data_IF_176564462209
#
_entry.id   IF_176564462209
#
_cell.length_a   1.000
_cell.length_b   1.000
_cell.length_c   1.000
_cell.angle_alpha   90.00
_cell.angle_beta   90.00
_cell.angle_gamma   90.00
#
_symmetry.space_group_name_H-M   'P 1'
#
loop_
_entity.id
_entity.type
_entity.pdbx_description
1 polymer ?
#
# COMPACT_ATOMS: atom_id res chain seq x y z
N UNK A 1 14.77 -14.85 -4.25
CA UNK A 1 13.60 -14.65 -3.42
C UNK A 1 12.34 -15.41 -4.10
N UNK A 2 12.03 -14.85 -5.62
CA UNK A 2 10.97 -15.50 -6.29
C UNK A 2 10.31 -16.82 -6.29
N UNK A 3 11.42 -17.62 -6.28
CA UNK A 3 11.17 -19.18 -6.93
C UNK A 3 11.09 -19.53 -5.47
N UNK A 4 11.27 -19.20 -4.47
CA UNK A 4 10.60 -19.80 -3.00
C UNK A 4 9.19 -19.75 -3.18
N UNK A 5 8.32 -18.49 -3.04
CA UNK A 5 7.38 -17.80 -2.96
C UNK A 5 6.38 -19.13 -4.37
N UNK A 6 7.12 -19.09 -5.44
CA UNK A 6 6.21 -19.69 -6.07
C UNK A 6 6.42 -21.33 -5.81
N UNK A 7 7.14 -22.12 -5.00
CA UNK A 7 7.38 -23.67 -4.40
C UNK A 7 6.74 -23.52 -3.23
N UNK A 8 5.91 -22.82 -2.87
CA UNK A 8 5.30 -22.80 -1.77
C UNK A 8 3.67 -23.63 -1.61
N UNK A 9 3.32 -24.50 -0.22
CA UNK A 9 2.10 -25.06 -0.61
C UNK A 9 1.11 -24.36 0.43
N UNK A 10 -0.50 -23.72 0.26
CA UNK A 10 -1.20 -23.20 0.51
C UNK A 10 -0.99 -24.07 2.22
N UNK A 11 -0.81 -23.04 3.13
CA UNK A 11 -1.58 -23.33 4.63
C UNK A 11 -3.36 -23.38 4.86
N UNK A 12 -3.89 -22.50 4.32
CA UNK A 12 -5.27 -22.48 4.13
C UNK A 12 -6.45 -22.49 2.96
N UNK A 13 -7.30 -22.73 2.78
CA UNK A 13 -8.34 -22.10 1.95
C UNK A 13 -7.76 -20.79 1.84
N UNK A 14 -8.43 -19.88 0.89
CA UNK A 14 -8.55 -18.83 0.87
C UNK A 14 -9.58 -18.47 1.25
N UNK A 15 -9.81 -17.53 2.35
CA UNK A 15 -11.05 -16.41 3.22
C UNK A 15 -11.54 -18.01 3.90
N UNK A 16 -10.45 -18.16 4.77
CA UNK A 16 -10.88 -18.95 6.17
C UNK A 16 -9.78 -18.55 7.38
N UNK A 17 -9.17 -17.37 7.19
CA UNK A 17 -8.73 -17.01 8.75
C UNK A 17 -7.54 -15.81 7.72
N UNK A 18 -7.51 -14.49 8.25
CA UNK A 18 -6.45 -13.63 8.14
C UNK A 18 -5.05 -14.09 8.01
N UNK A 19 -4.02 -13.86 7.74
CA UNK A 19 -2.81 -14.38 8.30
C UNK A 19 -1.51 -13.01 7.47
N UNK A 20 -1.18 -12.40 8.53
CA UNK A 20 0.35 -11.57 7.25
C UNK A 20 0.91 -12.49 7.49
N UNK A 21 1.76 -12.22 5.70
CA UNK A 21 2.44 -13.07 5.25
C UNK A 21 3.23 -11.96 3.92
N UNK A 22 4.36 -11.92 4.07
CA UNK A 22 5.21 -11.04 3.28
C UNK A 22 5.34 -12.17 2.03
N UNK A 23 5.31 -13.61 1.90
CA UNK A 23 5.20 -14.37 0.54
C UNK A 23 3.83 -13.66 0.09
N UNK A 24 2.57 -13.84 0.44
CA UNK A 24 2.28 -13.26 -0.29
C UNK A 24 1.79 -12.29 -0.93
N UNK A 25 2.18 -11.08 -0.44
CA UNK A 25 2.84 -9.85 -1.20
C UNK A 25 3.68 -9.83 -2.51
N UNK A 26 4.52 -10.79 -1.72
CA UNK A 26 5.49 -11.07 -3.43
C UNK A 26 4.88 -11.61 -3.99
N UNK A 27 3.94 -12.25 -3.72
CA UNK A 27 2.98 -13.70 -5.10
C UNK A 27 2.38 -12.43 -5.47
N UNK A 28 1.56 -11.49 -5.01
CA UNK A 28 0.70 -9.87 -5.29
C UNK A 28 1.84 -9.35 -6.44
N UNK A 29 3.32 -9.08 -5.71
CA UNK A 29 4.19 -8.44 -6.60
C UNK A 29 4.38 -8.98 -8.59
N UNK A 30 4.47 -10.86 -8.24
CA UNK A 30 4.29 -11.47 -9.06
C UNK A 30 3.68 -11.74 -10.26
N UNK A 31 2.15 -11.40 -9.61
CA UNK A 31 1.41 -11.32 -10.66
C UNK A 31 1.03 -9.83 -11.18
N UNK A 32 1.17 -8.98 -10.46
CA UNK A 32 1.34 -7.45 -11.43
C UNK A 32 2.67 -7.16 -12.44
N UNK A 33 3.34 -8.35 -12.47
CA UNK A 33 4.29 -8.23 -13.12
C UNK A 33 4.39 -9.32 -14.51
N UNK A 34 3.31 -10.21 -14.01
CA UNK A 34 3.27 -10.88 -15.53
C UNK A 34 1.95 -10.61 -16.14
N UNK A 35 1.03 -9.90 -15.40
CA UNK A 35 -0.48 -9.13 -16.11
C UNK A 35 0.30 -7.93 -16.74
N UNK A 36 1.28 -6.93 -15.90
CA UNK A 36 1.52 -5.82 -16.75
C UNK A 36 3.02 -5.62 -17.61
N UNK A 37 3.74 -7.51 -18.15
CA UNK A 37 4.90 -7.13 -18.55
C UNK A 37 5.94 -6.21 -18.57
N UNK A 38 5.97 -5.82 -17.65
CA UNK A 38 6.77 -4.98 -16.68
C UNK A 38 7.33 -4.98 -15.34
N UNK A 39 8.74 -5.39 -15.11
CA UNK A 39 9.61 -5.53 -13.73
C UNK A 39 8.23 -4.49 -12.64
N UNK A 40 8.38 -5.19 -11.43
CA UNK A 40 7.00 -4.39 -10.01
C UNK A 40 7.57 -2.98 -10.26
N UNK A 41 8.98 -2.60 -9.92
CA UNK A 41 9.50 -1.59 -9.75
C UNK A 41 9.09 -0.28 -10.48
N UNK A 42 9.26 -0.54 -12.45
CA UNK A 42 8.99 -0.03 -13.28
C UNK A 42 7.30 0.27 -12.99
N UNK A 43 6.82 -0.70 -12.83
CA UNK A 43 5.01 -0.59 -12.69
C UNK A 43 4.54 0.95 -11.47
N UNK A 44 5.59 0.48 -10.49
CA UNK A 44 5.10 1.91 -9.44
C UNK A 44 5.66 3.05 -9.82
N UNK A 45 6.91 3.00 -10.96
CA UNK A 45 7.17 4.36 -10.83
C UNK A 45 6.58 5.19 -11.93
N UNK A 46 6.02 4.09 -12.96
CA UNK A 46 4.95 4.87 -13.89
C UNK A 46 3.63 5.26 -13.34
N UNK A 47 3.14 4.09 -12.68
CA UNK A 47 1.59 3.98 -11.95
C UNK A 47 1.17 5.77 -10.57
N UNK A 48 2.72 5.27 -9.91
CA UNK A 48 2.32 6.15 -8.54
C UNK A 48 3.59 6.69 -8.17
N UNK A 49 4.38 6.81 -8.36
CA UNK A 49 5.96 7.16 -8.02
C UNK A 49 6.03 8.72 -9.02
N UNK A 50 6.27 8.82 -10.17
CA UNK A 50 5.96 9.52 -11.04
C UNK A 50 5.04 10.59 -11.24
N UNK A 51 3.55 9.96 -11.19
CA UNK A 51 2.41 11.21 -11.12
C UNK A 51 2.45 11.43 -9.92
N UNK A 52 3.18 11.83 -8.80
CA UNK A 52 2.88 12.27 -7.11
C UNK A 52 4.54 12.72 -7.17
N UNK A 53 5.17 12.82 -8.25
CA UNK A 53 6.28 13.73 -7.95
C UNK A 53 7.45 13.35 -7.36
N UNK A 54 7.24 11.45 -6.62
CA UNK A 54 8.04 10.97 -5.70
C UNK A 54 9.54 10.61 -6.15
N UNK A 55 10.22 11.45 -6.54
CA UNK A 55 11.77 11.16 -7.24
C UNK A 55 12.91 10.66 -6.56
N UNK A 56 12.69 10.40 -5.20
CA UNK A 56 13.31 9.88 -3.86
C UNK A 56 13.02 8.58 -3.71
N UNK A 57 12.17 8.35 -4.25
CA UNK A 57 11.82 6.67 -3.77
C UNK A 57 12.21 5.58 -4.78
N UNK A 58 12.10 4.60 -3.99
CA UNK A 58 12.54 3.36 -4.99
C UNK A 58 12.33 2.35 -4.21
N UNK A 59 12.37 0.37 -4.55
CA UNK A 59 11.98 -0.38 -4.32
C UNK A 59 13.33 -1.30 -4.47
N UNK A 60 13.53 -1.40 -3.53
CA UNK A 60 14.55 -2.62 -3.29
C UNK A 60 14.62 -3.66 -3.88
N UNK A 61 16.19 -4.22 -4.36
CA UNK A 61 16.06 -5.80 -4.88
C UNK A 61 16.73 -6.68 -4.35
N UNK A 62 16.31 -7.76 -4.29
CA UNK A 62 17.27 -8.61 -3.78
C UNK A 62 18.44 -9.24 -4.94
N UNK A 63 20.02 -9.98 -3.96
CA UNK A 63 20.80 -10.31 -5.22
C UNK A 63 20.64 -11.28 -6.46
N UNK A 64 19.40 -11.18 -6.34
CA UNK A 64 19.02 -12.63 -7.93
C UNK A 64 18.59 -10.90 -9.06
N UNK A 65 18.18 -9.99 -8.47
CA UNK A 65 17.79 -9.16 -9.21
C UNK A 65 16.09 -8.45 -9.00
N UNK A 66 15.67 -9.33 -8.10
CA UNK A 66 14.20 -9.47 -8.06
C UNK A 66 13.51 -8.44 -7.09
N UNK A 67 12.22 -7.52 -7.78
CA UNK A 67 11.77 -6.67 -6.75
C UNK A 67 11.50 -7.51 -5.50
N UNK A 68 11.08 -6.75 -4.39
CA UNK A 68 10.46 -6.14 -2.86
C UNK A 68 9.64 -5.45 -3.19
N UNK A 69 8.54 -6.84 -3.25
CA UNK A 69 6.89 -6.28 -2.90
C UNK A 69 6.51 -6.09 -1.69
N UNK A 70 7.28 -6.47 -0.46
CA UNK A 70 6.47 -6.33 1.00
C UNK A 70 6.96 -5.40 1.84
N UNK A 71 8.63 -4.95 1.49
CA UNK A 71 9.72 -4.15 2.65
C UNK A 71 10.96 -3.39 1.71
N UNK A 72 11.77 -3.14 2.45
CA UNK A 72 12.74 -2.94 2.28
C UNK A 72 12.86 -1.20 1.03
N UNK A 73 11.63 -0.70 0.33
CA UNK A 73 11.71 0.44 0.01
C UNK A 73 12.39 1.25 0.52
N UNK A 74 12.81 2.16 -0.27
CA UNK A 74 13.78 3.71 0.48
C UNK A 74 13.00 4.91 -0.17
N UNK A 75 12.41 5.68 0.61
CA UNK A 75 11.44 7.02 0.79
C UNK A 75 12.20 8.28 1.22
N UNK A 76 11.79 9.10 0.72
CA UNK A 76 11.55 10.57 2.04
C UNK A 76 10.40 10.74 2.62
N UNK A 77 10.68 11.34 3.19
CA UNK A 77 9.28 11.94 4.47
C UNK A 77 8.72 12.54 3.13
N UNK A 78 9.16 13.79 2.57
CA UNK A 78 8.52 14.19 1.71
C UNK A 78 7.61 13.51 0.32
N UNK A 79 8.33 12.18 -0.09
CA UNK A 79 7.55 11.57 -0.92
C UNK A 79 6.46 10.75 -0.13
N UNK A 80 6.64 10.50 0.81
CA UNK A 80 5.99 9.82 1.83
C UNK A 80 4.57 10.76 2.04
N UNK A 81 4.82 11.99 2.28
CA UNK A 81 3.65 12.60 2.14
C UNK A 81 2.95 12.85 1.10
N UNK A 82 3.04 12.56 -0.02
CA UNK A 82 2.53 12.82 -1.32
C UNK A 82 1.71 11.47 -1.06
N UNK A 83 1.83 10.39 -0.68
CA UNK A 83 0.79 9.23 -0.43
C UNK A 83 -0.30 9.73 0.48
N UNK A 84 0.10 10.50 1.65
CA UNK A 84 -0.30 10.90 2.41
C UNK A 84 -1.85 11.33 1.75
N UNK A 85 -1.18 12.84 1.14
CA UNK A 85 -2.56 13.38 0.09
C UNK A 85 -3.08 12.91 -0.06
N UNK A 86 -2.63 12.18 -1.13
CA UNK A 86 -3.07 11.04 -2.91
C UNK A 86 -4.51 10.80 -1.65
N UNK A 87 -4.54 9.78 -0.61
CA UNK A 87 -5.02 8.77 0.27
C UNK A 87 -6.59 9.98 0.61
N UNK A 88 -5.68 11.10 1.57
CA UNK A 88 -6.72 12.02 2.00
C UNK A 88 -7.79 12.32 1.30
N UNK A 89 -7.10 13.00 0.02
CA UNK A 89 -7.90 13.65 -1.40
C UNK A 89 -8.53 12.36 -2.04
N UNK A 90 -8.49 10.95 -1.51
CA UNK A 90 -9.74 10.10 -2.16
C UNK A 90 -8.85 9.89 -3.57
N UNK A 91 -7.88 9.33 -3.63
CA UNK A 91 -6.88 9.25 -5.14
C UNK A 91 -6.71 10.37 -5.71
N UNK A 92 -7.41 11.58 -5.78
CA UNK A 92 -6.89 12.95 -6.81
C UNK A 92 -5.37 13.16 -5.87
N UNK A 93 -4.66 13.72 -7.30
CA UNK A 93 -3.42 14.41 -7.15
C UNK A 93 -3.56 15.77 -8.04
N UNK A 94 -3.30 16.79 -7.87
CA UNK A 94 -3.26 18.07 -8.46
C UNK A 94 -4.43 17.76 -9.88
N UNK A 95 -5.90 17.38 -9.37
CA UNK A 95 -6.60 17.69 -10.27
C UNK A 95 -6.86 16.64 -11.06
N UNK A 96 -6.11 15.21 -10.81
CA UNK A 96 -6.14 14.20 -11.47
C UNK A 96 -6.26 13.10 -10.63
N UNK A 97 -7.27 12.34 -10.98
CA UNK A 97 -7.69 10.66 -10.31
C UNK A 97 -5.89 9.90 -10.36
N UNK A 98 -5.33 9.55 -9.61
CA UNK A 98 -4.33 8.43 -10.01
C UNK A 98 -4.70 7.09 -9.26
N UNK A 99 -5.74 7.23 -8.81
CA UNK A 99 -6.27 5.69 -7.96
C UNK A 99 -7.71 5.85 -7.35
N UNK A 100 -8.51 5.06 -8.33
CA UNK A 100 -10.01 5.23 -7.74
C UNK A 100 -10.45 5.23 -6.58
N UNK A 101 -11.43 6.83 -6.40
CA UNK A 101 -11.98 6.95 -4.73
C UNK A 101 -12.66 5.54 -4.43
N UNK A 102 -13.62 4.59 -4.87
CA UNK A 102 -13.85 3.35 -4.47
C UNK A 102 -12.77 2.44 -4.16
N UNK A 103 -11.68 2.36 -5.03
CA UNK A 103 -10.66 1.53 -4.55
C UNK A 103 -10.10 1.82 -2.81
N UNK A 104 -9.63 3.56 -2.74
CA UNK A 104 -9.19 4.23 -1.75
C UNK A 104 -9.98 3.65 -0.46
N UNK A 105 -11.43 3.95 -0.44
CA UNK A 105 -12.37 3.25 0.39
C UNK A 105 -12.19 1.76 0.93
N UNK A 106 -12.16 1.17 0.01
CA UNK A 106 -11.94 -0.32 0.22
C UNK A 106 -10.85 -1.12 0.68
N UNK A 107 -9.70 -0.04 0.79
CA UNK A 107 -8.12 -0.07 0.81
C UNK A 107 -8.30 0.27 2.42
N UNK A 108 -9.25 0.97 2.87
CA UNK A 108 -8.87 1.46 4.13
C UNK A 108 -10.30 1.45 5.21
N UNK A 109 -11.14 0.13 4.40
CA UNK A 109 -12.45 -0.44 5.14
C UNK A 109 -11.79 -1.66 5.53
N UNK A 110 -12.18 -2.17 6.77
CA UNK A 110 -11.59 -3.55 7.79
C UNK A 110 -12.27 -4.80 7.02
N UNK A 111 -11.29 -5.62 6.86
CA UNK A 111 -11.79 -6.99 6.31
C UNK A 111 -12.74 -7.48 7.52
N UNK A 112 -13.23 -8.65 7.42
CA UNK A 112 -14.36 -9.48 8.52
C UNK A 112 -13.85 -9.93 9.24
N UNK A 113 -12.26 -10.29 8.54
CA UNK A 113 -11.74 -11.62 9.70
C UNK A 113 -10.66 -10.70 10.59
N UNK A 114 -10.01 -9.50 9.48
CA UNK A 114 -8.95 -8.50 10.76
C UNK A 114 -10.13 -7.41 10.38
N UNK A 115 -10.62 -6.95 11.61
CA UNK A 115 -11.37 -5.93 11.91
C UNK A 115 -10.47 -4.40 11.86
N UNK A 116 -9.06 -4.55 11.97
CA UNK A 116 -8.07 -3.87 12.01
C UNK A 116 -7.02 -3.59 10.41
N UNK A 117 -7.55 -4.51 9.85
CA UNK A 117 -6.56 -4.75 8.44
C UNK A 117 -7.39 -4.89 6.79
N UNK A 118 -7.56 -3.41 6.26
CA UNK A 118 -8.41 -3.72 4.90
C UNK A 118 -7.26 -3.82 3.61
N UNK A 119 -6.86 -3.27 2.29
CA UNK A 119 -5.90 -3.98 1.63
C UNK A 119 -4.90 -3.77 1.64
N UNK A 120 -3.96 -4.40 2.60
CA UNK A 120 -2.74 -3.56 2.93
C UNK A 120 -2.53 -2.93 4.08
N UNK A 121 -3.45 -2.12 4.50
CA UNK A 121 -3.89 -0.87 5.08
C UNK A 121 -4.01 -0.92 6.20
N UNK A 122 -3.38 -0.72 7.46
CA UNK A 122 -3.92 -1.23 9.24
C UNK A 122 -4.54 0.06 9.72
N UNK A 123 -6.04 -0.05 9.84
CA UNK A 123 -7.04 1.19 10.45
C UNK A 123 -6.73 0.47 11.88
N UNK A 124 -6.91 1.40 12.71
CA UNK A 124 -7.78 0.84 13.91
C UNK A 124 -8.91 1.72 14.37
N UNK A 125 -10.03 1.24 14.23
CA UNK A 125 -11.10 1.34 15.31
C UNK A 125 -10.73 2.16 16.43
N UNK A 126 -11.21 3.21 16.43
CA UNK A 126 -11.16 3.93 17.75
C UNK A 126 -12.67 4.43 17.88
N UNK A 127 -13.52 3.89 19.17
CA UNK A 127 -14.28 4.29 19.90
C UNK A 127 -15.72 5.31 19.14
N UNK A 128 -14.19 6.51 19.00
CA UNK A 128 -15.16 7.92 18.03
C UNK A 128 -15.01 7.21 16.43
N UNK A 129 -15.81 7.36 15.83
CA UNK A 129 -16.45 7.46 14.59
C UNK A 129 -15.68 8.25 13.61
N UNK A 130 -14.21 8.59 14.48
CA UNK A 130 -13.34 8.85 12.90
C UNK A 130 -12.54 7.70 12.76
N UNK A 131 -12.66 7.14 11.05
CA UNK A 131 -11.38 6.37 11.07
C UNK A 131 -9.63 7.24 10.68
N UNK A 132 -9.11 6.74 11.47
CA UNK A 132 -7.81 6.67 11.16
C UNK A 132 -7.07 6.03 10.57
N UNK A 133 -6.81 6.46 9.63
CA UNK A 133 -5.71 5.22 8.71
C UNK A 133 -4.00 5.54 9.20
N UNK A 134 -3.53 4.35 9.48
CA UNK A 134 -2.01 4.16 10.01
C UNK A 134 -1.36 3.83 8.91
N UNK A 135 -0.12 4.66 8.16
CA UNK A 135 0.70 3.80 7.29
C UNK A 135 1.96 3.49 8.31
N UNK A 136 2.25 2.12 7.55
CA UNK A 136 4.10 1.48 8.61
C UNK A 136 4.61 1.69 7.70
N UNK A 137 5.46 2.73 7.83
CA UNK A 137 7.05 2.76 6.84
C UNK A 137 8.33 2.15 7.66
N UNK A 138 8.46 0.74 7.42
CA UNK A 138 9.34 -0.20 8.15
C UNK A 138 9.08 -0.29 9.62
N UNK A 139 10.13 -1.48 9.82
CA UNK A 139 10.71 -2.03 11.49
C UNK A 139 11.53 -0.89 12.21
N UNK A 140 12.55 0.04 11.54
CA UNK A 140 13.74 0.40 11.92
C UNK A 140 12.85 2.11 12.80
N UNK A 141 12.66 1.98 13.51
CA UNK A 141 12.48 3.16 14.68
C UNK A 141 12.16 4.89 14.32
N UNK A 142 12.66 5.20 13.10
CA UNK A 142 11.81 6.65 12.81
C UNK A 142 10.76 7.35 11.84
N UNK A 143 9.80 6.33 11.36
CA UNK A 143 8.97 6.92 10.22
C UNK A 143 7.75 7.19 10.85
N UNK A 144 7.10 7.31 11.96
CA UNK A 144 5.67 7.57 11.75
C UNK A 144 4.90 8.66 11.36
N UNK A 145 4.35 8.63 10.20
CA UNK A 145 3.51 9.68 9.53
C UNK A 145 2.18 9.48 10.15
N UNK A 146 1.56 10.29 10.74
CA UNK A 146 -0.23 10.25 11.07
C UNK A 146 -0.39 11.02 10.65
N UNK A 147 -1.48 10.41 9.58
CA UNK A 147 -2.87 11.51 8.90
C UNK A 147 -3.66 11.50 9.58
N UNK A 148 -4.03 12.42 10.16
CA UNK A 148 -5.82 13.03 10.26
C UNK A 148 -6.73 13.04 9.39
N UNK A 149 -7.32 12.29 8.26
CA UNK A 149 -8.30 12.90 7.43
C UNK A 149 -9.07 12.97 8.12
N UNK A 150 -9.71 14.24 8.74
CA UNK A 150 -11.24 14.40 9.23
C UNK A 150 -11.97 14.87 7.53
N UNK A 151 -13.25 14.09 7.72
CA UNK A 151 -14.19 13.93 6.62
C UNK A 151 -15.28 14.62 7.01
N UNK A 152 -15.20 15.39 7.62
CA UNK A 152 -16.40 16.66 8.27
C UNK A 152 -16.52 18.10 7.61
N UNK A 153 -15.52 18.14 6.75
CA UNK A 153 -14.77 19.15 6.23
C UNK A 153 -14.67 19.11 4.02
N UNK A 154 -15.72 18.56 3.72
CA UNK A 154 -15.62 18.59 2.19
C UNK A 154 -16.74 19.21 2.33
N UNK A 155 -16.30 20.45 1.30
CA UNK A 155 -17.71 21.64 1.00
C UNK A 155 -18.46 20.71 0.24
N UNK A 156 -19.41 21.10 0.30
CA UNK A 156 -21.06 20.72 -0.72
C UNK A 156 -20.70 21.48 -1.80
N UNK A 157 -20.47 20.76 -2.86
CA UNK A 157 -20.71 21.33 -4.21
C UNK A 157 -22.03 20.91 -4.71
#
# INVERSE_FOLDING_TARGET
MNQYVLGLNLDTLPDVRFNYSNESVQLLGLIIEKVSKKPLDRVFTDLLFKPLCMDSTRMSRDSEGNVSAFGGGITTLQDAAQVGLLMRNMGQYQGRQIVSEQWVKASITPSKRAPYYGYLVAGQHLETQELRCYWRFGTNDHCFSRARPDFSTAPKL
#
